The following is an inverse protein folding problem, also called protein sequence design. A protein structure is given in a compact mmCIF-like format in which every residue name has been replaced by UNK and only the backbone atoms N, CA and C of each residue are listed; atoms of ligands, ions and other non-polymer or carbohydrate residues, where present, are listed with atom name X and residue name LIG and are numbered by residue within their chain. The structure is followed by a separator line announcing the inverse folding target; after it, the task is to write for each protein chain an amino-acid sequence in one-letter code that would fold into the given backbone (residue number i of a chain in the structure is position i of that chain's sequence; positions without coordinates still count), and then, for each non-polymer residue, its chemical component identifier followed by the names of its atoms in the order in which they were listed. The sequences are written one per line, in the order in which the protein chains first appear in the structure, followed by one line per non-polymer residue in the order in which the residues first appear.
data_IF_095263703150
#
_entry.id   IF_095263703150
#
_cell.length_a   1.000
_cell.length_b   1.000
_cell.length_c   1.000
_cell.angle_alpha   90.00
_cell.angle_beta   90.00
_cell.angle_gamma   90.00
#
_symmetry.space_group_name_H-M   'P 1'
#
loop_
_entity.id
_entity.type
_entity.pdbx_description
1 polymer ?
#
# COMPACT_ATOMS: atom_id res chain seq x y z
N UNK A 1 -32.59 -8.17 -30.22
CA UNK A 1 -32.29 -8.36 -28.49
C UNK A 1 -30.70 -8.21 -28.25
N UNK A 2 -30.16 -7.07 -28.07
CA UNK A 2 -29.05 -6.92 -27.44
C UNK A 2 -28.81 -8.23 -26.06
N UNK A 3 -27.49 -8.90 -26.14
CA UNK A 3 -26.99 -9.24 -25.14
C UNK A 3 -26.62 -8.64 -24.41
N UNK A 4 -26.97 -8.90 -22.58
CA UNK A 4 -27.43 -8.45 -21.49
C UNK A 4 -25.49 -9.02 -21.19
N UNK A 5 -24.63 -8.57 -21.61
CA UNK A 5 -23.15 -8.88 -21.03
C UNK A 5 -23.40 -9.00 -19.47
N UNK A 6 -23.19 -10.04 -18.98
CA UNK A 6 -22.83 -10.13 -17.53
C UNK A 6 -21.98 -9.57 -17.47
N UNK A 7 -21.74 -8.25 -16.80
CA UNK A 7 -20.37 -7.67 -15.71
C UNK A 7 -20.10 -8.89 -14.74
N UNK A 8 -19.04 -9.67 -15.20
CA UNK A 8 -18.51 -10.24 -13.72
C UNK A 8 -17.83 -9.42 -12.80
N UNK A 9 -18.34 -9.45 -11.62
CA UNK A 9 -17.75 -9.23 -10.40
C UNK A 9 -16.12 -9.73 -10.54
N UNK A 10 -15.27 -8.62 -10.88
CA UNK A 10 -14.00 -8.84 -10.41
C UNK A 10 -13.76 -9.02 -9.00
N UNK A 11 -12.96 -10.80 -8.69
CA UNK A 11 -12.89 -10.81 -7.37
C UNK A 11 -11.39 -10.69 -7.29
N UNK A 12 -10.23 -10.53 -6.44
CA UNK A 12 -9.41 -10.38 -6.20
C UNK A 12 -9.37 -11.02 -4.48
N UNK A 13 -7.87 -11.68 -4.96
CA UNK A 13 -7.80 -12.30 -3.11
C UNK A 13 -6.30 -11.24 -2.84
N UNK A 14 -6.32 -11.34 -1.38
CA UNK A 14 -4.76 -10.61 -0.87
C UNK A 14 -3.69 -11.65 -0.44
N UNK A 15 -2.49 -11.67 -0.92
CA UNK A 15 -1.58 -12.51 -0.49
C UNK A 15 -0.96 -11.95 0.07
N UNK A 16 0.70 -12.41 0.89
CA UNK A 16 1.79 -12.52 1.56
C UNK A 16 2.61 -12.67 0.14
N UNK A 17 3.47 -11.76 -0.48
CA UNK A 17 4.39 -12.26 -1.71
C UNK A 17 6.29 -11.63 -0.98
N UNK A 18 6.53 -12.00 -1.89
CA UNK A 18 8.28 -11.82 -1.81
C UNK A 18 8.59 -9.96 -2.88
N UNK A 19 9.63 -9.42 -1.96
CA UNK A 19 9.75 -7.84 -2.23
C UNK A 19 9.65 -8.07 -4.16
N UNK A 20 10.14 -8.94 -4.65
CA UNK A 20 11.04 -9.31 -5.99
C UNK A 20 9.45 -9.34 -6.70
N UNK A 21 8.45 -9.97 -6.34
CA UNK A 21 6.73 -9.90 -6.83
C UNK A 21 6.56 -8.35 -7.17
N UNK A 22 6.44 -7.34 -6.50
CA UNK A 22 6.43 -6.17 -6.14
C UNK A 22 6.98 -5.26 -7.35
N UNK A 23 8.22 -5.54 -7.69
CA UNK A 23 9.16 -5.06 -8.67
C UNK A 23 8.57 -4.32 -10.01
N UNK A 24 7.52 -5.67 -10.39
CA UNK A 24 6.94 -4.67 -11.69
C UNK A 24 6.28 -4.12 -11.71
N UNK A 25 5.22 -3.85 -10.97
CA UNK A 25 4.46 -2.96 -10.30
C UNK A 25 4.74 -1.44 -10.12
N UNK A 26 5.84 -1.60 -9.24
CA UNK A 26 6.40 -0.55 -8.34
C UNK A 26 7.03 0.21 -9.90
N UNK A 27 7.73 -0.45 -10.91
CA UNK A 27 7.74 -0.07 -11.89
C UNK A 27 7.27 0.43 -12.88
N UNK A 28 6.03 0.10 -13.26
CA UNK A 28 4.81 0.54 -14.10
C UNK A 28 4.75 1.99 -13.77
N UNK A 29 4.07 1.57 -11.87
CA UNK A 29 2.99 2.45 -11.47
C UNK A 29 3.83 3.84 -10.63
N UNK A 30 4.95 3.43 -9.96
CA UNK A 30 5.51 4.43 -9.20
C UNK A 30 6.88 5.14 -9.39
N UNK A 31 7.75 4.13 -11.09
CA UNK A 31 8.46 4.68 -11.34
C UNK A 31 8.81 5.10 -12.64
N UNK A 32 7.74 5.03 -13.50
CA UNK A 32 7.03 5.36 -14.98
C UNK A 32 8.13 4.62 -15.41
N UNK A 33 8.32 3.13 -15.82
CA UNK A 33 8.96 2.34 -16.15
C UNK A 33 10.00 1.70 -16.18
N UNK A 34 10.90 2.28 -14.88
CA UNK A 34 12.33 2.16 -14.62
C UNK A 34 12.73 0.43 -14.30
N UNK A 35 14.12 0.22 -14.63
CA UNK A 35 14.18 -1.19 -14.59
C UNK A 35 13.81 -1.61 -12.64
N UNK A 36 13.24 -3.21 -12.86
CA UNK A 36 13.52 -3.26 -11.23
C UNK A 36 14.48 -3.30 -10.68
N UNK A 37 15.76 -3.52 -10.67
CA UNK A 37 16.52 -3.07 -9.78
C UNK A 37 16.34 -1.68 -9.69
N UNK A 38 15.67 -0.54 -9.40
CA UNK A 38 15.45 0.78 -9.37
C UNK A 38 14.29 0.64 -8.92
N UNK A 39 13.54 0.10 -8.91
CA UNK A 39 12.30 0.23 -7.92
C UNK A 39 12.65 -0.73 -6.41
N UNK A 40 13.81 -1.34 -6.30
CA UNK A 40 14.00 -2.17 -4.80
C UNK A 40 14.16 -0.81 -3.84
N UNK A 41 13.53 -1.14 -2.87
CA UNK A 41 13.72 -0.07 -1.33
C UNK A 41 14.15 -0.58 -1.01
N UNK A 42 15.62 0.07 0.43
CA UNK A 42 16.39 0.05 0.82
C UNK A 42 15.55 -1.06 2.07
N UNK A 43 14.28 -0.32 2.89
CA UNK A 43 13.61 -1.33 3.87
C UNK A 43 13.14 -2.70 2.90
N UNK A 44 12.91 -3.20 2.47
CA UNK A 44 13.04 -4.78 1.63
C UNK A 44 13.58 -5.52 2.23
N UNK A 45 14.63 -5.48 2.58
CA UNK A 45 15.79 -5.55 3.49
C UNK A 45 15.84 -6.00 5.14
N UNK A 46 14.90 -5.35 5.35
CA UNK A 46 14.65 -5.25 6.79
C UNK A 46 13.73 -6.41 7.22
N UNK A 47 14.17 -7.15 8.36
CA UNK A 47 13.76 -8.56 9.25
C UNK A 47 12.40 -7.72 9.35
N UNK A 48 11.42 -8.07 9.56
CA UNK A 48 9.89 -8.18 9.75
C UNK A 48 8.94 -6.97 8.38
N UNK A 49 9.97 -6.92 7.31
CA UNK A 49 9.02 -6.04 6.20
C UNK A 49 7.98 -7.52 5.33
N UNK A 50 6.94 -6.82 5.49
CA UNK A 50 5.88 -7.61 5.29
C UNK A 50 5.06 -6.74 3.73
N UNK A 51 5.31 -7.70 2.46
CA UNK A 51 4.75 -7.54 1.57
C UNK A 51 3.67 -8.14 1.06
N UNK A 52 3.10 -7.34 0.18
CA UNK A 52 1.01 -8.29 -0.19
C UNK A 52 0.98 -7.46 -1.86
N UNK A 53 0.13 -8.61 -2.49
CA UNK A 53 -0.07 -8.13 -3.46
C UNK A 53 -1.69 -8.95 -3.61
N UNK A 54 -2.45 -8.04 -4.15
CA UNK A 54 -3.52 -8.25 -4.75
C UNK A 54 -3.50 -9.23 -6.00
N UNK A 55 -4.22 -10.19 -6.38
CA UNK A 55 -4.28 -10.99 -7.31
C UNK A 55 -5.59 -11.29 -7.98
N UNK A 56 -5.42 -10.68 -9.15
CA UNK A 56 -6.77 -11.86 -9.97
C UNK A 56 -7.35 -12.86 -9.93
N UNK A 57 -8.33 -12.94 -9.56
CA UNK A 57 -8.20 -14.71 -9.18
C UNK A 57 -9.19 -15.36 -10.91
N UNK A 58 -9.35 -14.52 -11.59
CA UNK A 58 -9.77 -15.42 -12.82
C UNK A 58 -8.58 -15.46 -13.70
N UNK A 59 -7.39 -14.76 -13.59
CA UNK A 59 -6.10 -14.44 -14.33
C UNK A 59 -4.69 -14.42 -13.70
N UNK A 60 -5.04 -14.47 -12.47
CA UNK A 60 -3.91 -14.67 -11.68
C UNK A 60 -2.59 -13.46 -11.65
N UNK A 61 -3.32 -12.56 -11.52
CA UNK A 61 -2.39 -11.66 -12.55
C UNK A 61 -2.34 -11.01 -11.19
N UNK A 62 -0.95 -9.97 -10.51
CA UNK A 62 -1.34 -9.15 -9.51
C UNK A 62 -1.25 -7.85 -10.76
N UNK A 63 -2.77 -7.29 -9.90
CA UNK A 63 -3.11 -5.84 -10.07
C UNK A 63 -3.04 -4.89 -9.39
N UNK A 64 -2.14 -5.44 -7.68
CA UNK A 64 -1.97 -3.98 -6.68
C UNK A 64 -0.88 -4.91 -6.11
N UNK A 65 -0.85 -3.88 -4.93
CA UNK A 65 0.44 -4.20 -4.26
C UNK A 65 1.12 -2.69 -3.11
N UNK A 66 1.34 -3.63 -2.30
CA UNK A 66 1.93 -2.59 -1.04
C UNK A 66 2.96 -3.31 0.27
N UNK A 67 3.67 -2.25 0.72
CA UNK A 67 4.76 -2.66 1.29
C UNK A 67 4.83 -2.54 3.09
N UNK A 68 4.70 -2.82 3.72
CA UNK A 68 5.14 -2.23 5.50
C UNK A 68 6.60 -3.18 5.93
N UNK A 69 6.71 -1.95 6.28
CA UNK A 69 8.14 -2.35 7.06
C UNK A 69 8.41 -1.84 8.37
N UNK A 70 8.92 -2.26 9.44
CA UNK A 70 9.38 -1.88 10.98
C UNK A 70 10.43 -0.48 10.90
N UNK A 71 9.47 0.11 10.54
CA UNK A 71 10.01 1.39 10.60
C UNK A 71 9.59 2.66 11.86
N UNK A 72 10.33 3.54 12.82
CA UNK A 72 9.16 3.91 13.46
C UNK A 72 9.39 5.38 12.74
N UNK A 73 8.31 6.01 12.90
CA UNK A 73 7.71 7.33 12.15
C UNK A 73 8.46 8.48 12.66
N UNK A 74 9.59 9.52 11.80
CA UNK A 74 10.59 10.22 12.38
C UNK A 74 10.55 11.28 13.30
N UNK A 75 8.97 11.72 13.07
CA UNK A 75 8.44 13.05 13.66
C UNK A 75 7.99 12.36 15.02
N UNK A 76 7.71 11.12 15.61
CA UNK A 76 7.05 10.68 16.50
C UNK A 76 7.25 9.87 17.33
N UNK A 77 8.88 8.98 17.33
CA UNK A 77 9.45 7.58 17.00
C UNK A 77 8.42 6.88 17.94
N UNK A 78 7.90 5.66 17.62
CA UNK A 78 7.53 4.38 18.35
C UNK A 78 7.89 3.37 17.57
N UNK A 79 8.80 2.16 18.92
CA UNK A 79 9.46 1.43 18.20
C UNK A 79 8.76 0.17 17.20
N UNK A 80 7.00 0.39 17.88
CA UNK A 80 6.15 -0.91 17.09
C UNK A 80 5.22 0.17 16.28
N UNK A 81 5.65 0.72 15.15
CA UNK A 81 5.23 1.51 14.20
C UNK A 81 5.67 0.76 12.95
N UNK A 82 4.81 0.61 12.12
CA UNK A 82 5.05 0.16 10.79
C UNK A 82 5.12 1.40 9.37
N UNK A 83 5.73 1.20 8.89
CA UNK A 83 5.75 2.78 7.71
C UNK A 83 5.03 1.79 6.64
N UNK A 84 3.98 1.77 5.87
CA UNK A 84 3.41 1.78 4.82
C UNK A 84 3.91 2.09 3.37
N UNK A 85 4.32 1.93 2.45
CA UNK A 85 5.24 2.16 1.52
C UNK A 85 4.41 1.45 -0.22
N UNK A 86 4.68 1.97 -1.44
CA UNK A 86 4.69 1.11 -2.46
C UNK A 86 3.55 0.97 -2.78
N UNK A 87 2.65 1.47 -2.04
CA UNK A 87 0.87 1.30 -2.56
C UNK A 87 0.73 1.60 -4.07
N UNK A 88 0.57 0.54 -4.91
CA UNK A 88 0.38 0.62 -6.14
C UNK A 88 -1.43 0.07 -6.79
N UNK A 89 -1.89 0.43 -7.59
CA UNK A 89 -2.98 -0.17 -8.06
C UNK A 89 -2.84 0.12 -9.37
N UNK A 90 -2.81 -1.26 -10.60
CA UNK A 90 -2.62 -1.13 -12.08
C UNK A 90 -3.69 -0.37 -12.61
N UNK A 91 -3.60 0.88 -13.70
CA UNK A 91 -4.18 1.96 -13.85
C UNK A 91 -5.90 1.45 -14.48
N UNK A 92 -5.74 0.17 -14.80
CA UNK A 92 -7.13 -0.31 -15.41
C UNK A 92 -8.21 -0.77 -14.21
N UNK A 93 -7.47 -1.07 -12.75
CA UNK A 93 -8.28 -1.54 -11.38
C UNK A 93 -8.80 -0.70 -10.72
N UNK A 94 -8.59 0.78 -11.30
CA UNK A 94 -8.76 1.94 -9.52
C UNK A 94 -10.37 1.84 -9.71
N UNK A 95 -10.92 1.84 -8.74
CA UNK A 95 -11.99 1.84 -8.52
C UNK A 95 -13.06 0.55 -7.92
N UNK A 96 -12.32 -0.84 -7.88
CA UNK A 96 -12.24 -2.32 -7.95
C UNK A 96 -12.21 -2.46 -6.18
N UNK A 97 -12.22 -0.91 -5.66
CA UNK A 97 -11.72 -1.22 -3.88
C UNK A 97 -10.73 -2.27 -3.65
N UNK A 98 -9.78 -2.53 -4.49
CA UNK A 98 -8.04 -3.19 -4.57
C UNK A 98 -6.96 -2.76 -3.42
N UNK A 99 -6.48 -1.47 -3.86
CA UNK A 99 -6.10 -0.56 -2.75
C UNK A 99 -6.99 -0.71 -1.28
N UNK A 100 -8.33 -0.57 -0.95
CA UNK A 100 -8.99 -0.67 0.17
C UNK A 100 -8.31 -1.77 1.06
N UNK A 101 -8.90 -2.97 0.22
CA UNK A 101 -8.33 -4.09 0.85
C UNK A 101 -6.75 -4.19 1.02
N UNK A 102 -5.90 -3.69 0.65
CA UNK A 102 -4.83 -4.03 0.47
C UNK A 102 -4.06 -3.35 1.53
N UNK A 103 -4.92 -2.34 1.99
CA UNK A 103 -4.93 -1.36 3.31
C UNK A 103 -5.68 -2.24 4.40
N UNK A 104 -6.42 -3.23 4.00
CA UNK A 104 -7.48 -3.15 5.14
C UNK A 104 -6.49 -4.85 5.85
N UNK A 105 -6.22 -5.58 4.76
CA UNK A 105 -4.66 -6.58 4.91
C UNK A 105 -3.50 -6.06 5.87
N UNK A 106 -3.07 -4.73 5.25
CA UNK A 106 -1.95 -4.50 6.11
C UNK A 106 -2.52 -3.92 7.63
N UNK A 107 -3.41 -3.27 7.70
CA UNK A 107 -4.46 -2.99 9.40
C UNK A 107 -4.14 -4.10 10.13
N UNK A 108 -4.68 -5.65 9.83
CA UNK A 108 -4.81 -6.95 9.97
C UNK A 108 -3.37 -7.41 10.50
N UNK A 109 -2.81 -7.35 9.77
CA UNK A 109 -1.70 -7.91 9.80
C UNK A 109 -1.02 -7.23 11.22
N UNK A 110 -0.49 -5.62 10.69
CA UNK A 110 0.01 -4.92 11.73
C UNK A 110 -0.73 -5.24 13.22
N UNK A 111 -2.13 -5.45 13.12
CA UNK A 111 -2.52 -5.37 14.69
C UNK A 111 -2.62 -6.50 15.12
N UNK A 112 -2.21 -7.77 14.52
CA UNK A 112 -1.85 -9.17 14.70
C UNK A 112 -0.57 -9.44 15.59
N UNK A 113 0.59 -8.45 14.76
CA UNK A 113 1.88 -8.26 14.82
C UNK A 113 1.95 -7.96 15.77
N UNK A 114 1.37 -7.21 16.80
CA UNK A 114 1.69 -6.28 17.66
C UNK A 114 1.81 -4.86 17.62
N UNK A 115 1.61 -4.32 16.40
CA UNK A 115 2.12 -2.94 16.05
C UNK A 115 0.87 -2.25 16.40
N UNK A 116 1.26 -0.75 17.25
CA UNK A 116 0.45 0.16 17.57
C UNK A 116 0.36 1.41 16.30
N UNK A 117 0.75 1.64 15.24
CA UNK A 117 0.59 2.88 14.57
C UNK A 117 0.70 1.95 13.01
N UNK A 118 0.06 2.86 11.79
CA UNK A 118 0.67 2.52 10.83
C UNK A 118 0.81 4.04 9.93
N UNK A 119 1.92 4.46 9.29
CA UNK A 119 2.32 5.44 9.08
C UNK A 119 2.78 5.15 7.53
N UNK A 120 2.67 6.80 6.71
CA UNK A 120 2.79 6.72 5.32
C UNK A 120 3.20 8.50 4.71
N UNK A 121 4.22 8.41 4.22
CA UNK A 121 3.93 10.07 3.47
C UNK A 121 3.19 9.40 2.22
N UNK A 122 2.21 10.62 2.30
CA UNK A 122 0.65 9.99 1.06
C UNK A 122 1.08 11.15 0.24
N UNK A 123 1.44 11.01 -1.21
CA UNK A 123 1.34 12.40 -2.61
C UNK A 123 -0.26 12.84 -1.85
N UNK A 124 0.03 13.70 -2.17
CA UNK A 124 -1.72 15.06 -2.07
C UNK A 124 -2.33 14.36 -3.00
N UNK A 125 -2.56 13.67 -3.80
CA UNK A 125 -3.25 12.91 -4.88
C UNK A 125 -4.01 11.82 -4.16
N UNK A 126 -3.55 11.07 -3.25
CA UNK A 126 -3.76 9.96 -2.15
C UNK A 126 -4.46 10.06 -1.34
N UNK A 127 -4.30 11.50 -0.51
CA UNK A 127 -4.93 12.02 1.16
C UNK A 127 -6.45 11.58 1.12
N UNK A 128 -7.15 11.36 0.01
CA UNK A 128 -8.89 11.44 0.40
C UNK A 128 -9.41 9.78 0.33
N UNK A 129 -7.88 9.05 -0.63
CA UNK A 129 -8.02 7.49 0.06
C UNK A 129 -7.61 7.23 0.63
N UNK A 130 -6.63 7.93 1.60
CA UNK A 130 -5.79 7.30 3.13
C UNK A 130 -7.07 7.84 3.92
N UNK A 131 -7.39 8.90 4.04
CA UNK A 131 -8.88 9.35 4.58
C UNK A 131 -9.66 8.49 4.86
N UNK A 132 -10.41 7.89 3.51
CA UNK A 132 -11.30 6.97 3.72
C UNK A 132 -10.90 5.62 4.32
N UNK A 133 -9.59 5.48 4.40
CA UNK A 133 -8.78 4.25 5.04
C UNK A 133 -9.45 4.68 6.60
N UNK A 134 -9.42 5.37 6.94
CA UNK A 134 -8.87 5.91 8.70
C UNK A 134 -8.21 6.55 8.79
N UNK A 135 -6.95 6.58 8.01
CA UNK A 135 -5.56 7.97 8.21
C UNK A 135 -6.49 8.95 8.68
N UNK A 136 -5.50 9.78 9.50
CA UNK A 136 -5.26 10.99 9.64
C UNK A 136 -3.82 11.70 9.08
N UNK A 137 -4.42 13.32 9.08
CA UNK A 137 -2.77 13.91 8.91
C UNK A 137 -2.18 14.32 9.98
N UNK A 138 -0.86 14.04 9.80
CA UNK A 138 0.52 14.37 11.01
C UNK A 138 1.18 15.64 10.30
N UNK A 139 0.58 16.89 10.74
CA UNK A 139 1.31 18.19 10.16
C UNK A 139 1.22 18.75 9.02
N UNK A 140 1.70 19.32 8.96
CA UNK A 140 1.90 20.16 7.39
C UNK A 140 1.99 19.48 6.31
N UNK A 141 1.62 19.69 4.89
CA UNK A 141 2.35 19.62 3.77
C UNK A 141 3.49 19.65 3.61
N UNK A 142 4.37 18.83 2.88
CA UNK A 142 5.86 19.23 2.86
C UNK A 142 6.39 18.75 1.44
N UNK A 143 7.35 19.43 0.54
CA UNK A 143 8.13 18.74 -0.57
C UNK A 143 8.85 17.46 -0.75
N UNK A 144 8.59 16.49 -1.23
CA UNK A 144 9.07 15.37 -1.70
C UNK A 144 10.29 15.46 -2.86
N UNK A 145 11.88 16.07 -2.86
CA UNK A 145 12.09 16.79 -4.12
C UNK A 145 12.21 15.58 -5.28
N UNK A 146 11.57 14.24 -5.42
CA UNK A 146 11.43 13.33 -6.43
C UNK A 146 10.13 13.17 -6.74
N UNK A 147 8.60 13.26 -5.75
CA UNK A 147 7.54 13.09 -6.19
C UNK A 147 6.36 14.38 -5.51
N UNK A 148 6.90 15.56 -5.23
CA UNK A 148 6.10 16.41 -5.44
C UNK A 148 5.53 16.46 -3.91
N UNK A 149 4.23 17.45 -3.98
CA UNK A 149 3.87 17.61 -2.00
C UNK A 149 3.29 16.34 -1.76
N UNK A 150 3.29 16.16 -0.72
CA UNK A 150 3.35 14.76 0.58
C UNK A 150 2.73 15.09 1.85
N UNK A 151 1.83 14.62 2.62
CA UNK A 151 1.43 14.82 3.75
C UNK A 151 2.12 13.53 5.18
N UNK A 152 2.33 13.79 5.89
CA UNK A 152 2.23 12.29 6.98
C UNK A 152 1.07 11.64 7.34
N UNK A 153 0.89 10.68 7.19
CA UNK A 153 -0.34 9.93 7.34
C UNK A 153 -0.54 9.33 8.62
N UNK A 154 -1.13 8.94 9.54
CA UNK A 154 -1.26 8.19 10.66
C UNK A 154 -2.43 7.23 10.63
N UNK A 155 -2.30 6.22 11.39
CA UNK A 155 -3.09 5.38 12.03
C UNK A 155 -2.93 4.61 12.71
N UNK A 156 -3.91 4.82 13.78
CA UNK A 156 -3.45 3.84 15.03
C UNK A 156 -4.26 2.62 15.36
N UNK A 157 -3.33 1.33 15.13
CA UNK A 157 -3.91 0.26 15.42
C UNK A 157 -4.22 -0.16 16.82
N UNK A 158 -6.22 -0.47 16.85
CA UNK A 158 -6.51 -0.79 18.03
C UNK A 158 -5.91 -2.51 18.12
N UNK A 159 -6.11 -3.04 19.47
CA UNK A 159 -5.68 -4.16 19.70
C UNK A 159 -7.02 -4.97 19.09
N UNK A 160 -6.87 -6.24 19.32
CA UNK A 160 -8.05 -7.14 18.89
C UNK A 160 -7.59 -7.60 20.27
N UNK A 161 -9.33 -7.37 21.29
CA UNK A 161 -9.75 -7.97 22.84
C UNK A 161 -9.93 -9.11 22.75
#
# INVERSE_FOLDING_TARGET
MKAIESMSIKKYAIRSARAEELLPLRSAVLRNGAPPKDCVFDEDSLLGSIFLVAEDSATQEVVGIVSLHPVPFPKDPIDSDLRLRGMAVRTGERGANVGRRLVEDCITRGTTGGYTRIWCYARKVAIPFYEKCGFVAFGPEFEDPKHGPHVAMIYRLQPTD
#
